data_IF_544547820479
#
_entry.id   IF_544547820479
#
_cell.length_a   1.000
_cell.length_b   1.000
_cell.length_c   1.000
_cell.angle_alpha   90.00
_cell.angle_beta   90.00
_cell.angle_gamma   90.00
#
_symmetry.space_group_name_H-M   'P 1'
#
loop_
_entity.id
_entity.type
_entity.pdbx_description
1 polymer ?
#
# COMPACT_ATOMS: atom_id res chain seq x y z
N UNK A 1 4.13 -9.13 -8.83
CA UNK A 1 3.78 -7.62 -8.92
C UNK A 1 3.74 -6.62 -10.28
N UNK A 2 5.03 -6.94 -10.82
CA UNK A 2 5.20 -5.68 -11.77
C UNK A 2 4.57 -6.36 -13.00
N UNK A 3 4.78 -7.86 -13.15
CA UNK A 3 4.50 -8.05 -14.35
C UNK A 3 2.94 -8.02 -14.27
N UNK A 4 1.81 -7.91 -13.09
CA UNK A 4 0.28 -7.96 -12.76
C UNK A 4 0.19 -6.50 -12.89
N UNK A 5 1.01 -5.49 -13.04
CA UNK A 5 0.70 -4.03 -13.40
C UNK A 5 0.84 -3.97 -14.90
N UNK A 6 1.72 -4.24 -15.14
CA UNK A 6 2.03 -4.91 -17.11
C UNK A 6 0.72 -5.15 -17.50
N UNK A 7 0.37 -6.38 -17.10
CA UNK A 7 -0.84 -7.33 -17.72
C UNK A 7 -2.07 -6.43 -17.47
N UNK A 8 -2.30 -5.56 -16.79
CA UNK A 8 -3.40 -5.24 -15.79
C UNK A 8 -4.27 -5.62 -15.46
N UNK A 9 -3.70 -6.68 -14.65
CA UNK A 9 -4.80 -7.77 -13.82
C UNK A 9 -4.77 -6.74 -12.69
N UNK A 10 -4.10 -5.67 -11.70
CA UNK A 10 -4.15 -5.32 -10.79
C UNK A 10 -4.10 -3.33 -11.13
N UNK A 11 -5.21 -2.53 -11.94
CA UNK A 11 -5.56 -1.54 -12.18
C UNK A 11 -5.58 -0.41 -11.14
N UNK A 12 -6.45 -1.01 -10.17
CA UNK A 12 -6.69 0.41 -9.36
C UNK A 12 -6.08 0.78 -8.44
N UNK A 13 -5.75 2.52 -8.16
CA UNK A 13 -5.27 2.92 -6.94
C UNK A 13 -4.42 2.39 -5.63
N UNK A 14 -5.92 1.91 -5.64
CA UNK A 14 -5.93 0.96 -3.49
C UNK A 14 -4.97 -0.51 -4.07
N UNK A 15 -6.09 -1.41 -4.81
CA UNK A 15 -5.31 -2.66 -5.17
C UNK A 15 -3.85 -2.66 -5.29
N UNK A 16 -3.30 -1.72 -6.24
CA UNK A 16 -1.69 -1.72 -6.00
C UNK A 16 -0.60 -1.40 -5.48
N UNK A 17 -1.28 0.04 -4.66
CA UNK A 17 -0.73 -0.09 -3.29
C UNK A 17 -0.58 -0.95 -2.38
N UNK A 18 -1.79 -1.58 -2.38
CA UNK A 18 -1.19 -3.05 -1.06
C UNK A 18 -0.78 -3.95 -1.76
N UNK A 19 -0.89 -4.66 -2.71
CA UNK A 19 -0.12 -5.02 -4.06
C UNK A 19 1.34 -4.77 -3.95
N UNK A 20 1.64 -3.62 -3.56
CA UNK A 20 3.65 -3.02 -3.97
C UNK A 20 3.66 -3.37 -2.39
N UNK A 21 3.18 -3.27 -0.88
CA UNK A 21 3.21 -3.13 -0.25
C UNK A 21 3.41 -4.35 0.56
N UNK A 22 2.48 -5.50 0.44
CA UNK A 22 2.75 -7.03 0.60
C UNK A 22 3.85 -7.35 -0.48
N UNK A 23 4.08 -7.33 -1.49
CA UNK A 23 5.58 -7.21 -2.38
C UNK A 23 6.79 -7.29 -1.13
N UNK A 24 6.44 -5.72 -0.92
CA UNK A 24 7.42 -5.40 0.38
C UNK A 24 7.88 -6.18 1.46
N UNK A 25 6.85 -6.40 1.78
CA UNK A 25 6.64 -7.48 3.00
C UNK A 25 7.59 -8.37 2.80
N UNK A 26 7.59 -9.20 1.51
CA UNK A 26 8.20 -10.54 1.46
C UNK A 26 9.72 -10.10 1.16
N UNK A 27 9.51 -9.55 0.20
CA UNK A 27 11.32 -8.39 0.32
C UNK A 27 11.87 -8.59 1.27
N UNK A 28 11.30 -7.97 2.29
CA UNK A 28 11.99 -7.26 3.58
C UNK A 28 12.01 -8.92 4.49
N UNK A 29 11.06 -9.68 4.11
CA UNK A 29 11.46 -10.77 5.34
C UNK A 29 12.49 -11.84 4.81
N UNK A 30 12.70 -11.85 3.50
CA UNK A 30 13.64 -12.35 2.75
C UNK A 30 15.06 -11.84 2.49
N UNK A 31 14.92 -10.65 3.17
CA UNK A 31 16.11 -9.76 2.68
C UNK A 31 17.06 -10.56 3.84
N UNK A 32 18.81 -10.49 4.01
CA UNK A 32 20.31 -10.38 4.92
C UNK A 32 20.63 -9.20 4.55
N UNK A 33 21.09 -8.25 5.86
CA UNK A 33 21.61 -7.63 5.80
C UNK A 33 23.43 -8.13 5.38
N UNK A 34 24.07 -7.70 4.23
CA UNK A 34 25.90 -7.60 4.39
C UNK A 34 26.53 -7.71 5.54
N UNK A 35 27.00 -8.69 5.83
CA UNK A 35 28.23 -8.41 6.95
C UNK A 35 28.93 -7.21 7.25
N UNK A 36 29.70 -6.36 5.83
CA UNK A 36 30.08 -4.91 5.70
C UNK A 36 29.01 -3.77 5.75
N UNK A 37 27.99 -3.89 5.67
CA UNK A 37 27.08 -3.16 5.24
C UNK A 37 25.82 -2.68 6.73
N UNK A 38 25.27 -1.66 6.64
CA UNK A 38 24.65 -1.11 7.88
C UNK A 38 23.04 -1.18 7.16
N UNK A 39 22.44 -1.87 7.95
CA UNK A 39 20.62 -2.69 7.64
C UNK A 39 20.01 -1.44 6.82
N UNK A 40 20.20 -0.36 7.47
CA UNK A 40 19.17 1.32 7.13
C UNK A 40 19.57 1.46 5.62
N UNK A 41 21.26 0.98 5.28
CA UNK A 41 21.38 2.03 3.71
C UNK A 41 21.16 0.78 2.89
N UNK A 42 21.33 -0.41 3.25
CA UNK A 42 21.27 -1.45 2.57
C UNK A 42 20.44 -1.69 1.90
N UNK A 43 19.08 -2.03 3.38
CA UNK A 43 17.85 -1.76 2.39
C UNK A 43 16.95 -0.83 1.71
N UNK A 44 17.73 0.04 2.25
CA UNK A 44 16.40 1.57 1.83
C UNK A 44 17.57 1.72 -0.10
N UNK A 45 18.19 1.13 -0.22
CA UNK A 45 19.33 0.64 -1.67
C UNK A 45 18.17 -0.32 -2.02
N UNK A 46 18.16 -1.18 -1.85
CA UNK A 46 17.10 -2.44 -2.17
C UNK A 46 15.47 -2.07 -2.79
N UNK A 47 15.01 -1.66 -1.38
CA UNK A 47 13.83 -0.67 -1.45
C UNK A 47 13.70 0.06 -3.38
N UNK A 48 14.63 0.91 -3.22
CA UNK A 48 14.94 1.80 -4.18
C UNK A 48 14.99 1.29 -5.89
N UNK A 49 15.77 -0.39 -5.12
CA UNK A 49 15.85 -0.84 -6.64
C UNK A 49 14.77 -2.11 -7.18
N UNK A 50 13.79 -1.97 -6.32
CA UNK A 50 12.65 -2.71 -6.73
C UNK A 50 11.47 -1.48 -7.00
N UNK A 51 11.66 -0.16 -6.76
CA UNK A 51 10.79 0.55 -6.87
C UNK A 51 11.13 0.74 -8.29
N UNK A 52 12.13 1.09 -8.74
CA UNK A 52 12.90 1.45 -10.25
C UNK A 52 12.25 -0.11 -11.01
N UNK A 53 11.82 -0.62 -10.71
CA UNK A 53 11.80 -2.08 -11.33
C UNK A 53 10.06 -1.91 -11.61
N UNK A 54 9.05 -1.65 -10.73
CA UNK A 54 7.88 -1.18 -10.64
C UNK A 54 7.65 0.22 -11.66
N UNK A 55 8.59 1.14 -11.78
CA UNK A 55 8.37 2.03 -12.40
C UNK A 55 8.11 1.85 -14.32
N UNK A 56 9.32 0.99 -14.25
CA UNK A 56 9.67 0.28 -15.55
C UNK A 56 8.58 -0.59 -16.30
N UNK A 57 7.56 -1.19 -15.47
CA UNK A 57 6.60 -1.73 -15.58
C UNK A 57 5.48 -1.02 -15.91
N UNK A 58 4.98 -0.35 -14.77
CA UNK A 58 3.94 1.13 -14.65
C UNK A 58 4.22 2.53 -13.98
N UNK A 59 4.19 3.22 -14.58
CA UNK A 59 4.09 4.46 -13.84
C UNK A 59 3.29 4.17 -12.75
N UNK A 60 4.22 4.67 -11.51
CA UNK A 60 3.51 4.77 -9.93
C UNK A 60 2.28 5.83 -9.63
N UNK A 61 1.37 5.28 -9.17
CA UNK A 61 -0.08 6.22 -8.62
C UNK A 61 0.35 6.82 -7.63
N UNK A 62 -0.03 8.06 -7.29
CA UNK A 62 -0.01 8.49 -5.98
C UNK A 62 0.08 8.28 -4.65
N UNK A 63 -1.12 7.05 -4.44
CA UNK A 63 -0.78 6.49 -3.51
C UNK A 63 0.52 5.49 -3.32
N UNK A 64 0.45 5.03 -4.35
CA UNK A 64 1.84 4.17 -4.20
C UNK A 64 2.90 4.65 -3.72
N UNK A 65 3.45 5.86 -4.11
CA UNK A 65 4.46 6.97 -4.03
C UNK A 65 4.75 7.27 -2.54
N UNK A 66 3.44 8.05 -2.13
CA UNK A 66 2.85 7.93 -0.77
C UNK A 66 3.37 7.40 0.45
N UNK A 67 2.92 5.80 0.00
CA UNK A 67 3.17 4.68 0.92
C UNK A 67 4.50 4.08 0.66
N UNK A 68 5.23 4.37 -0.66
CA UNK A 68 7.02 4.64 -0.72
C UNK A 68 8.32 5.74 0.48
N UNK A 69 7.47 6.66 0.48
CA UNK A 69 7.64 7.68 0.97
C UNK A 69 7.63 7.35 2.48
N UNK A 70 6.37 7.04 2.90
CA UNK A 70 6.22 6.28 4.42
C UNK A 70 7.32 5.47 4.95
N UNK A 71 7.15 4.32 3.81
CA UNK A 71 8.20 2.54 4.38
C UNK A 71 9.90 3.49 4.14
N UNK A 72 10.03 4.16 3.26
CA UNK A 72 12.05 4.95 3.07
C UNK A 72 11.74 5.98 4.96
N UNK A 73 10.96 6.06 5.17
CA UNK A 73 11.08 7.13 6.54
C UNK A 73 11.17 6.00 8.01
N UNK A 74 10.26 5.09 7.65
CA UNK A 74 10.06 4.65 8.58
C UNK A 74 11.82 2.93 8.86
N UNK A 75 12.49 2.97 7.67
CA UNK A 75 13.50 2.38 7.33
C UNK A 75 14.79 3.46 8.03
N UNK A 76 14.86 4.80 7.57
CA UNK A 76 15.77 5.58 8.29
C UNK A 76 15.77 5.85 9.88
N UNK A 77 14.85 5.82 10.56
CA UNK A 77 14.07 6.14 11.62
C UNK A 77 14.50 4.85 12.50
N UNK A 78 15.06 3.47 11.77
CA UNK A 78 15.46 2.25 13.03
C UNK A 78 16.10 2.62 13.92
N UNK A 79 16.21 2.04 14.78
CA UNK A 79 17.38 2.12 16.06
C UNK A 79 17.98 1.17 15.36
N UNK A 80 19.46 1.97 15.41
CA UNK A 80 20.79 1.02 15.79
C UNK A 80 21.14 -0.32 16.83
N UNK A 81 19.93 -0.42 17.57
CA UNK A 81 20.08 -1.07 19.15
C UNK A 81 19.46 -2.35 18.65
N UNK A 82 18.18 -2.20 17.45
CA UNK A 82 17.56 -3.25 16.72
C UNK A 82 18.92 -4.41 16.47
N UNK A 83 18.20 -5.50 16.34
CA UNK A 83 18.56 -6.58 15.83
C UNK A 83 17.54 -6.72 14.55
N UNK A 84 18.59 -7.17 13.56
CA UNK A 84 17.71 -7.71 12.01
C UNK A 84 16.71 -8.16 12.19
N UNK A 85 16.07 -9.43 13.03
CA UNK A 85 14.82 -9.39 12.88
C UNK A 85 13.60 -8.62 13.87
N UNK A 86 14.04 -7.87 14.99
CA UNK A 86 13.41 -7.01 15.21
C UNK A 86 13.13 -5.88 14.31
N UNK A 87 13.82 -5.35 13.43
CA UNK A 87 13.80 -4.26 12.38
C UNK A 87 12.82 -4.58 12.02
N UNK A 88 13.05 -5.52 11.18
CA UNK A 88 12.04 -6.04 10.03
C UNK A 88 10.63 -6.73 10.54
N UNK A 89 10.73 -7.27 11.60
CA UNK A 89 9.27 -7.36 12.10
C UNK A 89 8.55 -5.91 12.37
N UNK A 90 9.06 -4.62 12.95
CA UNK A 90 8.80 -3.54 13.07
C UNK A 90 8.42 -3.10 12.14
N UNK A 91 9.41 -2.90 10.88
CA UNK A 91 8.54 -3.05 9.28
C UNK A 91 7.61 -3.54 9.09
N UNK A 92 7.28 -5.10 9.67
CA UNK A 92 5.91 -5.80 9.13
C UNK A 92 4.57 -5.03 9.29
N UNK A 93 5.18 -5.08 10.65
CA UNK A 93 3.88 -4.05 11.74
C UNK A 93 3.15 -2.73 11.44
N UNK A 94 4.64 -1.91 10.51
CA UNK A 94 4.58 -0.96 9.88
C UNK A 94 3.42 -0.63 8.89
N UNK A 95 3.82 -2.01 7.71
CA UNK A 95 3.20 -1.87 6.57
C UNK A 95 1.59 -2.18 6.96
N UNK A 96 1.45 -3.14 7.86
CA UNK A 96 0.10 -3.87 7.80
C UNK A 96 -0.71 -2.89 8.61
N UNK A 97 0.13 -1.82 9.52
CA UNK A 97 -1.23 -0.76 9.84
C UNK A 97 -1.14 0.47 8.65
N UNK A 98 -0.06 0.67 8.09
CA UNK A 98 -0.54 1.41 7.08
C UNK A 98 -1.49 0.55 6.04
N UNK A 99 -1.65 -0.49 5.77
CA UNK A 99 -2.52 -1.20 5.09
C UNK A 99 -3.71 -1.14 5.73
N UNK A 100 -4.14 -1.19 6.67
CA UNK A 100 -5.15 -1.53 7.51
C UNK A 100 -5.93 0.36 7.90
N UNK A 101 -5.58 1.03 8.15
CA UNK A 101 -5.30 2.24 8.97
C UNK A 101 -5.68 3.63 7.58
N UNK A 102 -4.74 3.63 6.50
CA UNK A 102 -4.74 4.35 5.40
C UNK A 102 -5.58 3.63 4.48
N UNK A 103 -6.04 2.75 4.16
CA UNK A 103 -6.94 2.08 2.90
C UNK A 103 -8.08 1.07 3.50
N UNK A 104 -7.99 0.15 3.91
CA UNK A 104 -8.94 -0.36 4.65
C UNK A 104 -10.15 0.17 5.41
N UNK A 105 -9.56 0.98 6.75
CA UNK A 105 -10.63 1.81 7.54
C UNK A 105 -11.14 2.62 7.29
N UNK A 106 -9.88 3.69 6.38
CA UNK A 106 -10.16 4.65 5.58
C UNK A 106 -11.12 4.61 4.73
N UNK A 107 -11.30 3.35 3.67
CA UNK A 107 -12.69 3.05 2.86
C UNK A 107 -14.01 2.27 3.52
N UNK A 108 -13.79 2.33 4.81
CA UNK A 108 -15.39 2.00 5.25
C UNK A 108 -15.60 2.69 6.17
N UNK A 109 -14.85 3.85 6.57
CA UNK A 109 -15.31 5.45 7.43
C UNK A 109 -15.55 6.10 5.71
N UNK A 110 -15.54 6.55 4.63
CA UNK A 110 -15.92 6.80 3.57
C UNK A 110 -17.14 6.47 3.07
N UNK A 111 -18.05 4.87 2.67
CA UNK A 111 -18.45 4.35 2.58
C UNK A 111 -20.03 4.97 3.71
N UNK A 112 -19.79 4.28 5.14
CA UNK A 112 -20.23 4.78 6.30
C UNK A 112 -20.91 6.20 6.18
N UNK A 113 -20.45 7.18 5.85
CA UNK A 113 -20.16 8.65 5.89
C UNK A 113 -20.85 8.99 4.35
N UNK A 114 -20.85 8.18 3.45
CA UNK A 114 -21.10 8.77 1.85
C UNK A 114 -22.59 8.03 1.46
N UNK A 115 -23.12 7.04 2.54
CA UNK A 115 -24.67 6.40 2.46
C UNK A 115 -25.32 7.14 3.29
N UNK A 116 -24.79 7.72 4.09
CA UNK A 116 -25.72 9.37 4.70
C UNK A 116 -25.84 10.40 4.36
N UNK A 117 -25.71 10.54 2.71
CA UNK A 117 -26.36 11.20 2.15
C UNK A 117 -26.77 11.03 0.49
N UNK A 118 -26.94 9.86 0.56
CA UNK A 118 -27.95 9.19 -0.35
C UNK A 118 -29.54 9.05 0.09
N UNK A 119 -30.45 9.04 -0.80
CA UNK A 119 -31.55 9.41 -0.03
C UNK A 119 -33.05 8.65 -1.13
N UNK A 120 -33.86 7.80 -0.41
CA UNK A 120 -35.00 7.22 -1.54
C UNK A 120 -35.30 7.53 -2.65
N UNK A 121 -34.96 7.08 -4.03
CA UNK A 121 -35.54 8.15 -5.21
C UNK A 121 -34.17 8.90 -5.84
N UNK A 122 -33.57 9.15 -4.96
CA UNK A 122 -31.60 9.32 -6.03
C UNK A 122 -31.25 8.83 -6.89
N UNK A 123 -30.85 9.65 -7.91
CA UNK A 123 -30.49 8.51 -9.04
C UNK A 123 -28.94 9.06 -9.28
N UNK A 124 -27.65 8.41 -9.26
CA UNK A 124 -26.64 8.60 -9.11
C UNK A 124 -25.65 8.05 -10.40
N UNK A 125 -24.75 8.68 -10.42
CA UNK A 125 -23.96 8.77 -11.67
C UNK A 125 -22.70 7.94 -10.92
N UNK A 126 -22.26 7.37 -11.80
CA UNK A 126 -20.75 6.71 -11.55
C UNK A 126 -19.85 6.71 -13.05
N UNK A 127 -18.86 6.82 -12.77
CA UNK A 127 -17.50 6.36 -14.07
C UNK A 127 -16.27 5.84 -13.50
N UNK A 128 -16.13 4.79 -14.63
CA UNK A 128 -14.83 3.82 -14.47
C UNK A 128 -15.06 2.91 -13.27
N UNK A 129 -14.27 2.38 -13.00
CA UNK A 129 -14.26 1.10 -12.01
C UNK A 129 -13.57 1.58 -10.86
N UNK A 130 -14.12 2.60 -9.82
CA UNK A 130 -13.81 2.55 -8.39
C UNK A 130 -14.23 1.58 -7.28
N UNK A 131 -13.65 1.11 -6.82
CA UNK A 131 -13.86 0.01 -5.68
C UNK A 131 -14.34 0.99 -4.64
N UNK A 132 -14.33 1.76 -3.89
CA UNK A 132 -14.81 2.88 -3.09
C UNK A 132 -16.17 3.07 -3.15
N UNK A 133 -16.62 3.59 -4.40
CA UNK A 133 -17.38 3.59 -4.87
C UNK A 133 -18.55 2.50 -5.00
N UNK A 134 -18.09 1.47 -5.88
CA UNK A 134 -18.60 0.16 -5.34
C UNK A 134 -19.62 0.08 -4.05
N UNK A 135 -18.11 -0.28 -3.65
CA UNK A 135 -18.69 -0.72 -2.01
C UNK A 135 -19.61 0.69 -1.43
N UNK A 136 -19.83 1.85 -1.98
CA UNK A 136 -20.74 2.83 -1.37
C UNK A 136 -22.09 1.97 -2.03
N UNK A 137 -22.32 1.71 -3.61
CA UNK A 137 -23.33 1.56 -3.84
C UNK A 137 -23.96 0.29 -2.92
N UNK A 138 -23.17 -0.76 -3.41
CA UNK A 138 -23.57 -2.09 -2.67
C UNK A 138 -24.00 -1.70 -0.79
N UNK A 139 -23.07 -0.78 -0.24
CA UNK A 139 -23.92 -0.47 1.01
C UNK A 139 -25.14 -0.12 1.21
N UNK A 140 -25.42 1.01 0.32
CA UNK A 140 -26.61 1.83 0.29
C UNK A 140 -27.74 1.13 -0.26
N UNK A 141 -27.46 -0.26 -1.44
CA UNK A 141 -28.12 -0.81 -1.39
C UNK A 141 -28.63 -1.90 -0.69
N UNK A 142 -28.08 -2.38 0.73
CA UNK A 142 -28.35 -3.24 1.81
C UNK A 142 -29.11 -2.33 2.41
N UNK A 143 -29.23 -1.25 2.64
CA UNK A 143 -29.79 -0.63 3.74
C UNK A 143 -31.35 -0.60 3.31
#
# INVERSE_FOLDING_TARGET
VGLQYLSGDIAGGNARCVAMLSAFQEAIKDYKTPSEKALVRDLTAKINSYVSFLISCRPLSISMGNAIRFLKDRISKLSLTLTESEAKSTLQSDINRFINEKIILADKVIVRHAVTKIRDGDVLLTYGSACVVEMILEYAHEL
#
